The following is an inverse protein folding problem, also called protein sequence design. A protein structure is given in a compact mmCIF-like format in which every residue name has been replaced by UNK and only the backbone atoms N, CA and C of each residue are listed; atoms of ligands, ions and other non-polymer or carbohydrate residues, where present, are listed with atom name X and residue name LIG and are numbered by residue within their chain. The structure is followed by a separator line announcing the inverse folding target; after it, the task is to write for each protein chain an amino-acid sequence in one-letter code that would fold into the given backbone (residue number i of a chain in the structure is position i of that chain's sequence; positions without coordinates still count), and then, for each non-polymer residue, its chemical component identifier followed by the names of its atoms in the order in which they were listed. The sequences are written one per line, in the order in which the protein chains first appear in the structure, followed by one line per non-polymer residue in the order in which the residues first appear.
data_IF_022226026106
#
_entry.id   IF_022226026106
#
_cell.length_a   1.000
_cell.length_b   1.000
_cell.length_c   1.000
_cell.angle_alpha   90.00
_cell.angle_beta   90.00
_cell.angle_gamma   90.00
#
_symmetry.space_group_name_H-M   'P 1'
#
loop_
_entity.id
_entity.type
_entity.pdbx_description
1 polymer ?
#
# COMPACT_ATOMS: atom_id res chain seq x y z
N UNK A 1 -21.20 -21.39 -9.96
CA UNK A 1 -19.78 -21.84 -9.06
C UNK A 1 -19.48 -21.44 -7.65
N UNK A 2 -19.68 -22.23 -6.91
CA UNK A 2 -19.85 -21.98 -4.99
C UNK A 2 -17.82 -21.31 -5.05
N UNK A 3 -17.61 -20.47 -3.66
CA UNK A 3 -16.61 -20.64 -3.56
C UNK A 3 -15.49 -21.50 -3.06
N UNK A 4 -15.99 -22.62 -2.60
CA UNK A 4 -15.34 -23.83 -2.44
C UNK A 4 -15.29 -24.96 -3.69
N UNK A 5 -16.00 -24.95 -4.32
CA UNK A 5 -15.57 -25.40 -5.79
C UNK A 5 -14.23 -25.14 -6.91
N UNK A 6 -14.42 -23.71 -6.26
CA UNK A 6 -13.16 -22.80 -7.07
C UNK A 6 -11.85 -23.05 -5.80
N UNK A 7 -12.11 -23.09 -4.85
CA UNK A 7 -11.03 -23.56 -3.78
C UNK A 7 -10.30 -24.73 -4.21
N UNK A 8 -11.41 -26.30 -4.28
CA UNK A 8 -10.77 -27.26 -4.69
C UNK A 8 -10.38 -27.14 -6.28
N UNK A 9 -10.81 -26.21 -6.87
CA UNK A 9 -10.48 -26.65 -8.51
C UNK A 9 -8.99 -25.43 -8.66
N UNK A 10 -8.93 -24.49 -8.18
CA UNK A 10 -7.72 -23.77 -8.42
C UNK A 10 -6.22 -23.97 -6.82
N UNK A 11 -6.75 -24.78 -6.31
CA UNK A 11 -5.95 -25.17 -5.09
C UNK A 11 -5.75 -23.80 -4.21
N UNK A 12 -6.71 -23.09 -3.78
CA UNK A 12 -6.73 -21.69 -2.79
C UNK A 12 -6.56 -22.48 -1.36
N UNK A 13 -5.81 -21.71 -0.74
CA UNK A 13 -5.55 -22.28 0.76
C UNK A 13 -6.66 -21.61 1.70
N UNK A 14 -7.39 -20.41 1.26
CA UNK A 14 -9.06 -20.50 1.92
C UNK A 14 -10.01 -19.86 1.25
N UNK A 15 -11.28 -20.37 1.66
CA UNK A 15 -12.34 -20.53 0.10
C UNK A 15 -12.92 -18.50 0.28
N UNK A 16 -12.30 -17.95 0.88
CA UNK A 16 -12.45 -16.40 1.10
C UNK A 16 -11.25 -16.03 -0.13
N UNK A 17 -10.96 -16.23 -0.13
CA UNK A 17 -9.68 -15.79 -1.40
C UNK A 17 -10.28 -16.27 -2.82
N UNK A 18 -10.95 -17.87 -3.26
CA UNK A 18 -11.88 -17.72 -4.07
C UNK A 18 -13.04 -16.92 -3.98
N UNK A 19 -13.47 -16.59 -3.19
CA UNK A 19 -14.66 -15.72 -3.08
C UNK A 19 -14.08 -14.43 -3.84
N UNK A 20 -12.96 -14.07 -3.61
CA UNK A 20 -12.73 -12.69 -4.06
C UNK A 20 -12.36 -12.53 -5.60
N UNK A 21 -12.07 -14.15 -6.63
CA UNK A 21 -12.01 -14.21 -7.82
C UNK A 21 -13.60 -13.93 -8.21
N UNK A 22 -14.53 -14.77 -7.23
CA UNK A 22 -16.10 -14.54 -7.96
C UNK A 22 -16.65 -12.99 -7.85
N UNK A 23 -15.99 -12.35 -6.89
CA UNK A 23 -16.53 -10.85 -6.74
C UNK A 23 -15.72 -10.09 -7.91
N UNK A 24 -14.49 -10.20 -7.97
CA UNK A 24 -13.92 -9.39 -9.80
C UNK A 24 -14.68 -10.08 -10.73
N UNK A 25 -14.71 -11.01 -11.02
CA UNK A 25 -15.35 -11.40 -12.33
C UNK A 25 -17.09 -10.65 -12.18
N UNK A 26 -17.62 -10.49 -11.45
CA UNK A 26 -19.10 -10.50 -11.28
C UNK A 26 -18.92 -8.93 -11.92
N UNK A 27 -17.91 -7.92 -10.96
CA UNK A 27 -17.22 -6.66 -11.43
C UNK A 27 -16.96 -6.66 -12.88
N UNK A 28 -16.02 -7.44 -13.36
CA UNK A 28 -15.55 -7.12 -14.56
C UNK A 28 -16.75 -7.41 -15.58
N UNK A 29 -17.62 -8.48 -15.08
CA UNK A 29 -18.93 -8.76 -16.22
C UNK A 29 -20.00 -7.20 -16.11
N UNK A 30 -20.08 -6.09 -15.00
CA UNK A 30 -21.23 -5.80 -14.69
C UNK A 30 -20.55 -4.16 -15.45
N UNK A 31 -19.50 -4.43 -14.74
CA UNK A 31 -18.72 -2.48 -14.91
C UNK A 31 -17.63 -2.03 -16.01
N UNK A 32 -17.65 -3.66 -16.19
CA UNK A 32 -15.47 -3.58 -17.36
C UNK A 32 -14.40 -3.45 -16.28
N UNK A 33 -13.62 -3.87 -16.73
CA UNK A 33 -11.98 -3.88 -16.72
C UNK A 33 -11.44 -2.93 -16.15
N UNK A 34 -11.84 -1.48 -16.34
CA UNK A 34 -10.93 -0.27 -15.59
C UNK A 34 -11.84 -0.12 -14.36
N UNK A 35 -13.03 -0.72 -14.22
CA UNK A 35 -13.82 -0.14 -13.20
C UNK A 35 -13.51 -0.95 -12.27
N UNK A 36 -13.44 -2.43 -12.50
CA UNK A 36 -13.28 -3.35 -11.43
C UNK A 36 -11.88 -2.95 -10.82
N UNK A 37 -11.25 -2.21 -11.96
CA UNK A 37 -9.06 -2.56 -11.05
C UNK A 37 -8.99 -1.34 -10.16
N UNK A 38 -10.45 -0.09 -10.54
CA UNK A 38 -9.62 0.89 -9.67
C UNK A 38 -11.23 0.89 -8.25
N UNK A 39 -11.82 0.03 -8.62
CA UNK A 39 -13.12 0.15 -7.54
C UNK A 39 -13.46 -0.90 -7.37
N UNK A 40 -12.93 -2.21 -7.88
CA UNK A 40 -13.41 -3.48 -7.36
C UNK A 40 -13.25 -3.94 -6.02
N UNK A 41 -13.75 -4.84 -4.80
CA UNK A 41 -13.39 -4.79 -3.97
C UNK A 41 -13.14 -6.55 -4.09
N UNK A 42 -12.07 -6.91 -3.19
CA UNK A 42 -11.15 -5.97 -2.30
C UNK A 42 -10.24 -5.01 -3.22
N UNK A 43 -9.89 -3.84 -2.90
CA UNK A 43 -8.99 -3.24 -3.06
C UNK A 43 -7.74 -3.87 -2.40
N UNK A 44 -6.46 -3.73 -3.09
CA UNK A 44 -5.10 -3.52 -3.08
C UNK A 44 -5.14 -2.64 -2.12
N UNK A 45 -4.40 -2.92 -0.63
CA UNK A 45 -3.99 -2.47 0.42
C UNK A 45 -2.91 -1.42 -0.29
N UNK A 46 -3.04 -0.13 0.14
CA UNK A 46 -1.67 0.51 -0.25
C UNK A 46 -0.47 -0.03 0.22
N UNK A 47 0.33 0.20 -0.90
CA UNK A 47 1.46 -0.08 -0.66
C UNK A 47 2.01 0.76 0.69
N UNK A 48 2.64 0.06 1.71
CA UNK A 48 3.42 1.01 2.89
C UNK A 48 5.15 0.95 2.45
N UNK A 49 4.93 1.84 2.07
CA UNK A 49 6.61 2.29 1.64
C UNK A 49 7.35 3.04 3.34
N UNK A 50 7.99 1.92 3.61
CA UNK A 50 8.64 2.71 4.89
C UNK A 50 9.70 3.67 4.15
N UNK A 51 9.52 5.14 5.53
CA UNK A 51 10.17 6.24 5.35
C UNK A 51 11.83 5.82 5.72
N UNK A 52 12.40 6.56 5.42
CA UNK A 52 13.83 6.53 5.73
C UNK A 52 14.12 7.13 6.86
N UNK A 53 14.21 6.21 7.53
CA UNK A 53 14.60 6.89 9.01
C UNK A 53 15.99 7.80 9.03
N UNK A 54 15.86 9.25 9.79
CA UNK A 54 17.01 9.90 9.88
C UNK A 54 18.23 9.20 9.97
N UNK A 55 19.53 9.29 9.68
CA UNK A 55 20.59 8.39 10.09
C UNK A 55 21.11 8.81 11.51
N UNK A 56 21.73 7.72 12.10
CA UNK A 56 21.61 7.52 13.80
C UNK A 56 23.04 8.78 14.17
N UNK A 57 23.10 9.45 14.34
CA UNK A 57 24.19 10.48 14.51
C UNK A 57 24.75 10.16 15.95
N UNK A 58 24.07 9.90 17.22
CA UNK A 58 24.62 9.30 18.23
C UNK A 58 23.75 8.00 19.11
N UNK A 59 24.41 7.17 19.58
CA UNK A 59 23.85 5.87 20.09
C UNK A 59 23.79 6.23 21.79
N UNK A 60 23.00 5.30 22.34
CA UNK A 60 22.94 5.31 23.54
C UNK A 60 22.69 3.88 24.27
N UNK A 61 23.17 3.18 25.22
CA UNK A 61 23.22 1.89 25.77
C UNK A 61 21.59 2.05 26.89
N UNK A 62 21.08 1.08 26.19
CA UNK A 62 19.86 0.86 27.09
C UNK A 62 19.80 -0.31 27.70
N UNK A 63 18.85 -1.11 28.21
CA UNK A 63 19.25 -2.51 28.84
C UNK A 63 18.85 -3.28 27.80
N UNK A 64 18.23 -2.93 26.35
CA UNK A 64 17.92 -3.86 25.49
C UNK A 64 18.54 -3.56 24.10
N UNK A 65 19.97 -3.30 24.57
CA UNK A 65 20.88 -2.80 23.58
C UNK A 65 21.49 -1.62 22.87
N UNK A 66 21.98 -1.35 22.28
CA UNK A 66 22.98 0.25 21.62
C UNK A 66 21.88 0.59 20.74
N UNK A 67 20.81 1.75 21.45
CA UNK A 67 20.06 2.63 20.50
C UNK A 67 20.50 3.89 20.32
N UNK A 68 19.78 3.92 19.16
CA UNK A 68 20.28 5.45 18.42
C UNK A 68 19.27 6.66 19.60
N UNK A 69 20.14 7.57 20.03
CA UNK A 69 19.48 8.53 21.01
C UNK A 69 17.95 9.68 19.98
N UNK A 70 17.88 9.52 19.34
CA UNK A 70 17.05 9.78 19.02
C UNK A 70 15.63 8.73 18.81
N UNK A 71 14.63 9.20 19.04
CA UNK A 71 13.25 8.48 18.79
C UNK A 71 13.12 7.51 17.39
N UNK A 72 13.17 6.22 17.33
CA UNK A 72 12.88 5.50 16.38
C UNK A 72 11.25 6.06 15.64
N UNK A 73 11.22 6.58 14.51
CA UNK A 73 9.91 6.88 14.15
C UNK A 73 8.70 5.73 13.57
N UNK A 74 8.07 4.59 14.22
CA UNK A 74 7.76 3.44 13.28
C UNK A 74 6.23 4.29 12.21
N UNK A 75 6.16 5.21 12.02
CA UNK A 75 5.48 5.79 10.91
C UNK A 75 5.90 5.00 9.88
N UNK A 76 4.07 4.26 9.20
CA UNK A 76 3.90 3.01 8.21
C UNK A 76 3.19 4.20 7.26
N UNK A 77 3.66 6.12 7.59
CA UNK A 77 3.21 6.47 6.50
C UNK A 77 3.64 7.00 5.52
N UNK A 78 2.90 7.04 4.03
CA UNK A 78 3.76 7.32 2.87
C UNK A 78 4.61 8.02 2.73
N UNK A 79 5.89 8.25 2.27
CA UNK A 79 6.97 9.47 2.47
C UNK A 79 6.27 10.19 1.42
N UNK A 80 5.76 11.84 1.77
CA UNK A 80 5.28 12.83 1.43
C UNK A 80 6.03 13.47 0.11
N UNK A 81 5.81 13.83 -1.33
CA UNK A 81 7.13 14.00 -2.35
C UNK A 81 7.79 12.28 -2.89
N UNK A 82 9.09 13.07 -2.69
CA UNK A 82 9.55 11.89 -3.87
C UNK A 82 9.75 10.27 -2.87
N UNK A 83 9.20 9.36 -3.32
CA UNK A 83 9.01 8.08 -3.05
C UNK A 83 10.42 7.46 -3.01
N UNK A 84 11.70 8.26 -3.36
CA UNK A 84 12.52 7.15 -3.45
C UNK A 84 13.78 8.31 -2.20
N UNK A 85 13.88 9.47 -1.90
CA UNK A 85 14.56 10.27 -0.96
C UNK A 85 13.41 10.53 0.23
N UNK A 86 12.52 10.64 -0.12
CA UNK A 86 11.40 12.01 0.56
C UNK A 86 11.72 12.85 0.37
N UNK A 87 10.39 14.30 1.15
CA UNK A 87 10.44 15.30 1.11
C UNK A 87 10.47 15.84 -0.50
N UNK A 88 10.42 16.78 -0.95
CA UNK A 88 10.17 17.41 -1.58
C UNK A 88 11.11 16.66 -2.92
N UNK A 89 9.87 16.83 -4.53
CA UNK A 89 9.88 16.39 -5.88
C UNK A 89 11.33 16.88 -5.97
N UNK A 90 12.59 15.53 -6.29
CA UNK A 90 13.90 16.56 -6.83
C UNK A 90 14.45 15.25 -8.19
N UNK A 91 13.60 14.67 -8.54
CA UNK A 91 13.76 13.86 -9.94
C UNK A 91 14.04 14.73 -10.99
N UNK A 92 14.76 14.87 -12.22
CA UNK A 92 14.53 15.17 -13.47
C UNK A 92 13.41 14.86 -14.01
N UNK A 93 12.40 13.66 -13.96
CA UNK A 93 11.27 13.56 -14.38
C UNK A 93 10.09 14.66 -13.63
N UNK A 94 8.89 14.65 -14.39
CA UNK A 94 7.49 15.48 -13.84
C UNK A 94 7.34 14.21 -12.68
N UNK A 95 6.68 15.35 -11.58
CA UNK A 95 5.98 14.59 -10.49
C UNK A 95 4.96 13.98 -10.90
N UNK A 96 5.03 12.65 -10.68
CA UNK A 96 3.56 12.17 -10.91
C UNK A 96 2.14 12.27 -9.99
N UNK A 97 2.55 12.80 -8.82
CA UNK A 97 1.37 13.04 -7.83
C UNK A 97 2.14 13.04 -6.64
N UNK A 98 3.27 14.08 -6.18
CA UNK A 98 3.79 13.93 -4.80
C UNK A 98 2.51 13.99 -4.02
N UNK A 99 2.38 12.44 -3.37
CA UNK A 99 1.59 12.38 -2.20
C UNK A 99 1.66 13.60 -0.71
N UNK A 100 0.56 14.13 -0.78
CA UNK A 100 0.63 15.60 0.47
C UNK A 100 0.01 15.08 1.59
N UNK A 101 -0.05 14.04 1.59
CA UNK A 101 -0.79 12.92 2.88
C UNK A 101 -1.94 13.43 2.94
N UNK A 102 -2.51 14.14 2.45
CA UNK A 102 -4.15 14.65 2.05
C UNK A 102 -4.63 14.59 0.63
N UNK A 103 -4.73 13.86 -0.08
CA UNK A 103 -5.24 13.73 -1.61
C UNK A 103 -4.88 12.09 -2.01
N UNK A 104 -5.15 11.22 -1.34
CA UNK A 104 -6.01 10.23 -2.67
C UNK A 104 -6.57 11.00 -3.87
N UNK A 105 -6.92 10.78 -4.96
CA UNK A 105 -7.16 11.68 -5.63
C UNK A 105 -8.84 11.20 -5.50
N UNK A 106 -9.49 11.78 -4.58
CA UNK A 106 -10.75 11.52 -4.76
C UNK A 106 -11.32 12.60 -4.06
N UNK A 107 -10.81 13.93 -4.54
CA UNK A 107 -11.58 15.76 -4.53
C UNK A 107 -11.65 15.44 -6.62
N UNK A 108 -12.44 15.80 -6.93
CA UNK A 108 -13.94 16.43 -6.70
C UNK A 108 -14.98 15.87 -7.78
N UNK A 109 -16.42 16.39 -8.12
CA UNK A 109 -17.55 16.54 -7.03
C UNK A 109 -18.29 15.60 -7.88
#
# INVERSE_FOLDING_TARGET
MTAEALQLHYGFPEPRIAQVLINRSRDLLAHGFEWTLKRGHPVNKPGRTYRWQAPCCSVHKTERGIQCRHPWNLSADMPLGDPVRGGPWAQKRPDPGTYDGSKLWLEEP
#
